data_IF_335653435587
#
_entry.id   IF_335653435587
#
_cell.length_a   1.000
_cell.length_b   1.000
_cell.length_c   1.000
_cell.angle_alpha   90.00
_cell.angle_beta   90.00
_cell.angle_gamma   90.00
#
_symmetry.space_group_name_H-M   'P 1'
#
loop_
_entity.id
_entity.type
_entity.pdbx_description
1 polymer ?
#
# COMPACT_ATOMS: atom_id res chain seq x y z
N UNK A 1 0.03 16.72 -8.96
CA UNK A 1 -0.35 15.31 -8.11
C UNK A 1 -0.52 15.18 -7.00
N UNK A 2 -1.21 13.78 -6.94
CA UNK A 2 -2.16 13.15 -5.38
C UNK A 2 -1.16 13.56 -4.66
N UNK A 3 -1.78 13.62 -3.04
CA UNK A 3 -1.16 13.68 -1.97
C UNK A 3 -1.01 12.52 -0.94
N UNK A 4 -1.65 11.41 -1.96
CA UNK A 4 -0.91 10.15 -1.81
C UNK A 4 0.29 9.42 -2.53
N UNK A 5 1.13 10.39 -3.15
CA UNK A 5 2.18 9.93 -3.40
C UNK A 5 3.00 10.02 -2.43
N UNK A 6 4.17 9.39 -2.58
CA UNK A 6 5.45 9.32 -1.38
C UNK A 6 5.83 8.26 -1.50
N UNK A 7 6.80 8.26 -0.15
CA UNK A 7 7.73 6.95 0.20
C UNK A 7 6.84 6.66 1.87
N UNK A 8 6.48 5.05 2.26
CA UNK A 8 5.92 4.77 3.57
C UNK A 8 6.54 3.77 3.87
N UNK A 9 7.09 3.67 4.88
CA UNK A 9 7.72 2.54 5.57
C UNK A 9 6.55 2.00 6.90
N UNK A 10 6.64 0.57 6.65
CA UNK A 10 5.87 -0.24 7.53
C UNK A 10 6.74 -0.08 8.89
N UNK A 11 6.18 0.13 10.04
CA UNK A 11 6.68 -0.23 11.66
C UNK A 11 7.43 -1.45 12.31
N UNK A 12 6.68 -2.75 11.70
CA UNK A 12 6.77 -4.02 11.88
C UNK A 12 6.96 -4.82 10.70
N UNK A 13 6.27 -4.73 9.66
CA UNK A 13 6.91 -6.08 8.33
C UNK A 13 8.17 -5.49 7.75
N UNK A 14 8.80 -4.19 7.80
CA UNK A 14 9.86 -4.27 6.88
C UNK A 14 9.34 -3.77 5.47
N UNK A 15 8.53 -3.46 5.50
CA UNK A 15 7.85 -3.29 3.88
C UNK A 15 7.53 -1.73 4.05
N UNK A 16 8.04 -1.57 2.75
CA UNK A 16 8.25 -0.65 1.85
C UNK A 16 7.31 -0.08 0.83
N UNK A 17 6.05 0.47 0.93
CA UNK A 17 5.05 0.82 -0.44
C UNK A 17 6.13 2.37 -1.11
N UNK A 18 5.82 2.56 -1.88
CA UNK A 18 6.47 3.52 -3.23
C UNK A 18 5.28 4.06 -3.84
N UNK A 19 4.54 4.84 -4.04
CA UNK A 19 3.10 5.25 -4.85
C UNK A 19 3.70 6.56 -5.87
N UNK A 20 3.79 6.91 -6.92
CA UNK A 20 4.34 7.57 -7.98
C UNK A 20 3.40 8.14 -8.76
N UNK A 21 2.05 7.69 -9.08
CA UNK A 21 1.24 8.08 -10.12
C UNK A 21 -0.34 7.63 -9.36
N UNK A 22 -0.49 8.43 -7.96
CA UNK A 22 -1.97 9.00 -7.51
C UNK A 22 -2.94 9.76 -8.32
N UNK A 23 -3.74 9.30 -8.59
CA UNK A 23 -4.87 10.22 -9.55
C UNK A 23 -6.42 9.99 -8.41
N UNK A 24 -6.32 11.31 -8.24
CA UNK A 24 -7.83 11.68 -7.25
C UNK A 24 -8.96 11.33 -8.13
N UNK A 25 -8.99 11.67 -9.13
CA UNK A 25 -10.42 11.81 -9.88
C UNK A 25 -11.15 10.12 -10.16
N UNK A 26 -10.10 9.44 -9.95
CA UNK A 26 -10.98 7.77 -10.43
C UNK A 26 -9.75 7.11 -9.11
N UNK A 27 -9.44 7.39 -8.26
CA UNK A 27 -8.54 6.94 -6.92
C UNK A 27 -7.50 5.86 -7.30
N UNK A 28 -7.36 6.00 -9.15
CA UNK A 28 -5.99 5.04 -8.77
C UNK A 28 -4.51 5.63 -8.85
N UNK A 29 -3.47 3.92 -8.44
CA UNK A 29 -2.51 4.36 -8.40
C UNK A 29 -1.56 3.28 -8.98
N UNK A 30 -0.41 3.94 -9.24
CA UNK A 30 0.80 3.16 -9.45
C UNK A 30 2.12 3.11 -8.64
N UNK A 31 3.01 2.09 -8.88
CA UNK A 31 4.25 2.34 -7.90
C UNK A 31 4.72 0.65 -7.70
N UNK A 32 5.61 0.96 -6.40
CA UNK A 32 6.56 -0.53 -6.03
C UNK A 32 6.06 -0.78 -4.19
N UNK A 33 6.13 -1.61 -4.18
CA UNK A 33 6.16 -2.75 -2.75
C UNK A 33 7.38 -3.40 -2.74
N UNK A 34 8.11 -3.26 -1.35
CA UNK A 34 9.48 -4.20 -1.19
C UNK A 34 8.75 -4.98 -0.02
N UNK A 35 9.67 -5.66 0.27
CA UNK A 35 9.55 -6.43 1.46
C UNK A 35 11.16 -7.28 1.28
N UNK A 36 11.94 -7.51 2.66
CA UNK A 36 12.99 -8.82 2.31
C UNK A 36 14.49 -8.77 1.40
N UNK A 37 14.04 -7.57 0.78
CA UNK A 37 15.17 -7.47 -0.55
C UNK A 37 14.21 -7.40 -1.60
N UNK A 38 13.28 -7.75 -1.72
CA UNK A 38 12.04 -8.83 -2.91
C UNK A 38 11.76 -7.10 -3.20
N UNK A 39 11.45 -6.99 -4.55
CA UNK A 39 10.89 -5.49 -4.90
C UNK A 39 9.39 -6.41 -6.08
N UNK A 40 8.29 -5.66 -6.06
CA UNK A 40 6.34 -6.19 -6.19
C UNK A 40 5.87 -5.38 -7.04
N UNK A 41 5.82 -4.93 -8.06
CA UNK A 41 5.23 -3.88 -8.86
C UNK A 41 3.89 -4.40 -8.67
N UNK A 42 3.41 -2.75 -8.17
CA UNK A 42 1.85 -2.71 -7.85
C UNK A 42 1.14 -2.74 -9.27
N UNK A 43 0.59 -4.14 -9.44
CA UNK A 43 -0.73 -4.41 -9.98
C UNK A 43 -2.03 -3.99 -9.96
N UNK A 44 -2.27 -3.62 -9.05
CA UNK A 44 -3.41 -2.95 -8.67
C UNK A 44 -3.74 -2.13 -7.46
N UNK A 45 -3.17 -0.81 -7.90
CA UNK A 45 -3.26 0.29 -6.20
C UNK A 45 -5.01 1.18 -6.77
N UNK A 46 -5.65 0.83 -5.38
CA UNK A 46 -7.18 1.77 -5.71
C UNK A 46 -7.17 2.80 -3.97
N UNK A 47 -7.95 4.39 -3.79
CA UNK A 47 -8.14 4.49 -2.89
C UNK A 47 -9.55 5.39 -3.16
N UNK A 48 -9.91 5.01 -1.58
CA UNK A 48 -11.64 5.65 -2.15
C UNK A 48 -11.71 6.63 -0.80
N UNK A 49 -11.93 7.74 -1.18
CA UNK A 49 -12.38 8.84 0.23
C UNK A 49 -13.65 9.36 -0.09
N UNK A 50 -14.50 9.56 1.08
CA UNK A 50 -15.75 10.12 0.96
C UNK A 50 -15.73 11.86 0.97
N UNK A 51 -16.38 12.65 -0.23
CA UNK A 51 -16.08 13.58 -0.56
C UNK A 51 -16.60 15.11 0.71
N UNK A 52 -17.45 14.72 1.45
CA UNK A 52 -18.27 15.61 2.46
C UNK A 52 -17.79 16.16 3.78
N UNK A 53 -16.87 15.49 4.33
CA UNK A 53 -16.32 15.36 5.62
C UNK A 53 -14.97 15.45 6.38
N UNK A 54 -13.87 15.64 5.33
CA UNK A 54 -12.89 15.84 5.28
C UNK A 54 -12.19 14.45 5.96
N UNK A 55 -12.67 13.18 5.16
CA UNK A 55 -12.39 12.17 5.42
C UNK A 55 -11.31 11.02 5.95
N UNK A 56 -11.69 10.04 6.15
CA UNK A 56 -11.22 8.53 6.13
C UNK A 56 -11.03 8.66 4.41
N UNK A 57 -9.97 7.28 4.13
CA UNK A 57 -9.90 7.28 2.96
C UNK A 57 -9.05 5.83 3.22
N UNK A 58 -9.55 4.40 2.74
CA UNK A 58 -9.59 3.58 2.43
C UNK A 58 -8.92 3.08 1.57
N UNK A 59 -7.82 1.87 1.33
CA UNK A 59 -7.07 2.21 0.22
C UNK A 59 -6.39 0.63 0.29
N UNK A 60 -6.26 -0.27 -1.25
CA UNK A 60 -5.49 -1.41 -1.64
C UNK A 60 -5.03 -1.68 -2.57
N UNK A 61 -4.35 -2.91 -2.07
CA UNK A 61 -2.62 -2.74 -2.46
C UNK A 61 -3.16 -3.93 -3.20
N UNK A 62 -2.59 -4.84 -4.43
CA UNK A 62 -1.99 -6.05 -5.18
C UNK A 62 -0.71 -5.84 -5.60
N UNK A 63 0.24 -6.23 -5.36
CA UNK A 63 1.70 -6.44 -5.45
C UNK A 63 1.90 -7.39 -6.12
N UNK A 64 2.82 -7.68 -7.21
CA UNK A 64 3.55 -9.15 -7.70
C UNK A 64 4.87 -8.85 -7.96
N UNK A 65 5.58 -10.06 -7.94
CA UNK A 65 7.06 -10.10 -8.45
C UNK A 65 7.17 -11.30 -9.45
N UNK A 66 7.35 -12.09 -9.80
CA UNK A 66 7.22 -12.53 -10.86
C UNK A 66 8.09 -13.79 -10.90
N UNK A 67 9.16 -13.87 -9.80
CA UNK A 67 9.52 -15.32 -8.69
C UNK A 67 9.39 -15.19 -7.64
N UNK A 68 8.56 -14.39 -6.88
CA UNK A 68 8.60 -14.66 -5.15
C UNK A 68 7.15 -14.50 -5.09
N UNK A 69 6.03 -14.60 -6.23
CA UNK A 69 4.60 -14.33 -6.11
C UNK A 69 4.06 -12.98 -5.46
N UNK A 70 2.74 -13.04 -4.63
CA UNK A 70 2.34 -11.53 -4.42
C UNK A 70 2.25 -11.27 -3.31
N UNK A 71 2.19 -9.68 -3.09
CA UNK A 71 1.74 -9.25 -1.66
C UNK A 71 0.42 -8.53 -1.70
N UNK A 72 -0.60 -8.38 -0.59
CA UNK A 72 -1.90 -7.97 -0.66
C UNK A 72 -1.42 -6.92 0.79
N UNK A 73 -2.36 -5.64 0.53
CA UNK A 73 -2.85 -5.12 1.58
C UNK A 73 -4.00 -4.49 1.58
N UNK A 74 -4.64 -4.36 2.92
CA UNK A 74 -5.61 -3.14 3.03
C UNK A 74 -5.34 -2.38 4.08
N UNK A 75 -5.24 -0.69 3.62
CA UNK A 75 -4.87 0.59 4.35
C UNK A 75 -5.82 1.80 4.61
N UNK A 76 -5.82 2.29 5.80
CA UNK A 76 -6.76 3.42 6.10
C UNK A 76 -5.39 4.34 6.67
N UNK A 77 -6.31 5.50 6.28
CA UNK A 77 -5.66 7.24 6.43
C UNK A 77 -7.01 7.38 6.86
N UNK A 78 -6.46 8.55 8.41
CA UNK A 78 -7.95 8.95 9.24
C UNK A 78 -8.33 9.96 8.64
N UNK A 79 -7.20 10.86 8.04
CA UNK A 79 -7.58 12.20 7.72
C UNK A 79 -6.70 13.09 6.71
N UNK A 80 -7.11 11.74 5.36
CA UNK A 80 -7.04 12.06 4.23
C UNK A 80 -5.19 12.89 4.13
N UNK A 81 -4.47 13.01 4.65
CA UNK A 81 -3.39 13.35 5.07
C UNK A 81 -1.93 12.72 4.80
N UNK A 82 -2.57 11.29 4.85
CA UNK A 82 -1.56 10.38 4.62
C UNK A 82 -0.29 9.89 5.43
N UNK A 83 0.14 10.93 6.29
CA UNK A 83 1.17 10.40 7.58
C UNK A 83 1.17 9.43 7.55
N UNK A 84 0.01 8.67 7.68
CA UNK A 84 -0.32 7.53 8.68
C UNK A 84 -1.00 6.51 7.94
N UNK A 85 -0.63 5.36 7.24
CA UNK A 85 -2.11 4.33 7.00
C UNK A 85 -1.84 3.45 7.79
N UNK A 86 -3.06 3.03 8.90
CA UNK A 86 -2.77 1.79 9.51
C UNK A 86 -3.03 0.39 8.33
N UNK A 87 -1.93 -0.67 8.70
CA UNK A 87 -2.72 -1.44 7.70
C UNK A 87 -2.35 -2.50 8.17
N UNK A 88 -2.99 -3.92 7.10
CA UNK A 88 -3.02 -5.54 7.63
C UNK A 88 -3.32 -5.78 5.83
N UNK A 89 -1.79 -7.58 5.66
CA UNK A 89 -1.76 -7.56 4.55
C UNK A 89 -1.44 -8.93 4.69
N UNK A 90 -0.76 -9.21 3.21
CA UNK A 90 -0.14 -10.61 3.45
C UNK A 90 0.43 -10.68 2.21
N UNK A 91 1.48 -11.73 2.20
CA UNK A 91 2.32 -12.58 1.64
C UNK A 91 1.85 -13.60 1.48
N UNK A 92 2.12 -14.45 -0.21
CA UNK A 92 2.15 -15.44 -0.76
C UNK A 92 3.72 -15.80 -1.50
N UNK A 93 4.52 -16.70 -1.23
CA UNK A 93 5.39 -16.92 -2.24
C UNK A 93 4.74 -18.28 -3.03
N UNK A 94 5.81 -18.96 -3.79
CA UNK A 94 5.77 -20.45 -4.75
C UNK A 94 6.17 -21.45 -3.88
N UNK A 95 6.47 -21.17 -2.98
CA UNK A 95 6.61 -22.20 -1.90
C UNK A 95 5.50 -22.65 -1.11
N UNK A 96 4.71 -21.89 -1.03
CA UNK A 96 3.82 -22.31 -0.16
C UNK A 96 3.66 -21.24 1.22
N UNK A 97 4.32 -20.43 1.35
CA UNK A 97 4.54 -19.23 2.74
C UNK A 97 3.34 -18.98 2.53
N UNK A 98 2.78 -18.83 3.66
CA UNK A 98 1.59 -17.69 3.51
C UNK A 98 1.73 -16.59 4.83
N UNK A 99 2.17 -15.74 4.93
CA UNK A 99 2.39 -14.68 5.85
C UNK A 99 1.36 -13.39 6.31
N UNK A 100 0.91 -13.39 7.49
CA UNK A 100 -0.22 -12.47 7.26
C UNK A 100 1.06 -11.36 8.14
N UNK A 101 0.65 -10.33 7.41
CA UNK A 101 1.25 -8.81 8.10
C UNK A 101 0.81 -7.72 8.37
N UNK A 102 1.02 -7.10 9.34
CA UNK A 102 0.70 -6.08 9.91
C UNK A 102 1.60 -4.73 10.56
N UNK A 103 1.05 -3.69 10.60
CA UNK A 103 1.53 -2.18 11.53
C UNK A 103 1.00 -1.10 10.96
N UNK A 104 1.28 -0.34 10.73
CA UNK A 104 1.06 1.12 10.12
C UNK A 104 2.69 1.93 9.10
N UNK A 105 2.16 1.87 7.99
CA UNK A 105 2.70 2.65 7.37
C UNK A 105 3.03 3.93 7.37
N UNK A 106 4.31 4.43 7.56
CA UNK A 106 4.85 6.19 8.26
C UNK A 106 5.15 6.52 7.17
N UNK A 107 4.56 7.59 6.42
CA UNK A 107 4.79 8.34 5.05
C UNK A 107 6.83 8.80 5.55
N UNK A 108 7.08 9.05 4.69
CA UNK A 108 8.73 9.38 4.56
C UNK A 108 8.74 11.03 3.84
#
# INVERSE_FOLDING_TARGET
MSSINGTYVNANSGAKLVITDGNDSNGSFSGTLSQGGVNYDIRYGNYHFQNSTGNPTTIAVLAQNGNSGYQTWTLFSPDHNYAKLRATGSRVNFDGEVVNLGGEFLKQ
#
